data_IF_642776648968
#
_entry.id   IF_642776648968
#
_cell.length_a   1.000
_cell.length_b   1.000
_cell.length_c   1.000
_cell.angle_alpha   90.00
_cell.angle_beta   90.00
_cell.angle_gamma   90.00
#
_symmetry.space_group_name_H-M   'P 1'
#
loop_
_entity.id
_entity.type
_entity.pdbx_description
1 polymer ?
#
# COMPACT_ATOMS: atom_id res chain seq x y z
N UNK A 1 5.08 6.79 14.12
CA UNK A 1 5.32 6.71 12.50
C UNK A 1 6.01 5.72 11.83
N UNK A 2 5.01 4.67 11.07
CA UNK A 2 5.53 3.00 10.56
C UNK A 2 5.65 3.20 9.50
N UNK A 3 6.88 2.44 9.17
CA UNK A 3 7.55 2.15 7.71
C UNK A 3 6.68 0.99 6.96
N UNK A 4 6.49 1.05 5.60
CA UNK A 4 5.44 0.17 4.79
C UNK A 4 6.47 -0.09 3.24
N UNK A 5 6.20 -0.84 2.75
CA UNK A 5 6.47 -1.37 1.49
C UNK A 5 5.59 -1.37 0.64
N UNK A 6 5.53 -1.13 -0.15
CA UNK A 6 4.42 -1.87 -1.33
C UNK A 6 5.35 -2.40 -2.91
N UNK A 7 5.12 -3.12 -3.35
CA UNK A 7 6.07 -4.13 -4.19
C UNK A 7 5.00 -3.44 -5.64
N UNK A 8 6.17 -3.35 -6.96
CA UNK A 8 5.60 -3.29 -8.17
C UNK A 8 4.48 -4.93 -8.45
N UNK A 9 3.65 -4.50 -9.07
CA UNK A 9 2.96 -5.88 -9.72
C UNK A 9 1.91 -5.21 -10.62
N UNK A 10 1.70 -6.56 -11.51
CA UNK A 10 0.29 -6.00 -12.32
C UNK A 10 -0.96 -5.09 -12.02
N UNK A 11 -1.67 -5.22 -10.97
CA UNK A 11 -1.98 -4.48 -10.16
C UNK A 11 -1.49 -2.97 -9.08
N UNK A 12 -0.28 -2.90 -9.36
CA UNK A 12 0.58 -1.57 -8.47
C UNK A 12 1.70 -1.49 -9.73
N UNK A 13 1.33 -0.66 -10.66
CA UNK A 13 2.16 -0.31 -12.22
C UNK A 13 3.73 0.46 -11.57
N UNK A 14 4.88 1.10 -12.67
CA UNK A 14 5.47 1.67 -12.14
C UNK A 14 4.41 3.15 -12.44
N UNK A 15 3.62 3.24 -13.50
CA UNK A 15 2.71 4.51 -13.78
C UNK A 15 1.69 4.71 -12.28
N UNK A 16 1.15 3.94 -11.99
CA UNK A 16 0.96 4.13 -10.24
C UNK A 16 1.93 4.26 -9.57
N UNK A 17 2.86 3.43 -9.18
CA UNK A 17 3.95 4.15 -8.50
C UNK A 17 4.16 5.81 -8.33
N UNK A 18 4.57 6.53 -9.54
CA UNK A 18 4.75 7.44 -10.53
C UNK A 18 3.58 8.65 -9.46
N UNK A 19 2.43 8.02 -9.82
CA UNK A 19 1.12 8.53 -9.32
C UNK A 19 1.14 8.43 -7.87
N UNK A 20 1.74 7.37 -7.22
CA UNK A 20 1.50 7.75 -5.76
C UNK A 20 2.92 8.45 -5.20
N UNK A 21 3.83 8.85 -6.02
CA UNK A 21 5.10 9.55 -5.40
C UNK A 21 4.69 11.11 -5.59
N UNK A 22 4.16 11.38 -6.89
CA UNK A 22 3.82 12.76 -6.76
C UNK A 22 2.71 13.07 -5.88
N UNK A 23 1.19 13.13 -5.88
CA UNK A 23 0.55 12.73 -4.93
C UNK A 23 0.36 12.65 -3.07
N UNK A 24 1.54 12.06 -2.95
CA UNK A 24 1.79 11.61 -1.37
C UNK A 24 0.58 11.12 -0.91
N UNK A 25 0.31 10.05 -2.30
CA UNK A 25 -1.04 8.75 -2.02
C UNK A 25 -1.06 7.66 -1.71
N UNK A 26 -1.59 6.59 -1.21
CA UNK A 26 -1.05 5.25 -1.94
C UNK A 26 -2.65 4.67 -1.57
N UNK A 27 -3.10 3.93 -2.63
CA UNK A 27 -4.16 3.29 -2.93
C UNK A 27 -4.47 1.95 -3.26
N UNK A 28 -5.58 1.01 -2.87
CA UNK A 28 -5.78 -0.05 -3.28
C UNK A 28 -7.12 -0.45 -3.45
N UNK A 29 -7.34 -0.83 -4.40
CA UNK A 29 -8.55 -2.19 -4.60
C UNK A 29 -8.93 -2.95 -3.71
N UNK A 30 -10.47 -3.61 -4.12
CA UNK A 30 -11.10 -4.54 -3.62
C UNK A 30 -10.41 -5.82 -3.74
N UNK A 31 -10.12 -6.63 -2.64
CA UNK A 31 -8.93 -7.97 -2.92
C UNK A 31 -9.90 -8.65 -3.47
N UNK A 32 -9.29 -9.34 -4.71
CA UNK A 32 -9.23 -10.07 -5.22
C UNK A 32 -8.94 -11.68 -5.25
N UNK A 33 -8.29 -11.87 -4.35
CA UNK A 33 -7.23 -12.83 -3.66
C UNK A 33 -8.21 -14.19 -2.99
N UNK A 34 -7.51 -14.80 -2.08
CA UNK A 34 -8.65 -15.70 -1.28
C UNK A 34 -9.42 -15.24 0.01
N UNK A 35 -8.86 -14.12 0.40
CA UNK A 35 -10.02 -13.14 1.31
C UNK A 35 -10.45 -12.09 0.75
N UNK A 36 -11.01 -12.24 -0.51
CA UNK A 36 -11.89 -11.60 -1.39
C UNK A 36 -13.00 -10.51 -0.25
N UNK A 37 -12.92 -9.31 -0.12
CA UNK A 37 -14.03 -8.32 0.15
C UNK A 37 -14.74 -7.28 -0.65
N UNK A 38 -15.70 -7.17 -0.69
CA UNK A 38 -16.12 -5.41 -1.71
C UNK A 38 -15.95 -4.02 -1.19
N UNK A 39 -14.72 -4.20 -0.17
CA UNK A 39 -14.22 -3.07 0.92
C UNK A 39 -12.96 -2.76 -0.07
N UNK A 40 -12.83 -1.95 -0.21
CA UNK A 40 -11.47 -1.36 -0.81
C UNK A 40 -10.22 -1.52 0.17
N UNK A 41 -8.90 -1.74 -0.25
CA UNK A 41 -8.26 -1.92 0.96
C UNK A 41 -6.98 -1.65 0.40
N UNK A 42 -6.00 -0.39 1.10
CA UNK A 42 -4.73 -0.39 0.76
C UNK A 42 -3.96 -1.56 1.20
N UNK A 43 -2.78 -2.64 0.33
CA UNK A 43 -2.01 -3.28 0.91
C UNK A 43 -0.73 -2.92 0.84
N UNK A 44 0.28 -3.83 1.78
CA UNK A 44 1.72 -3.41 2.10
C UNK A 44 2.01 -4.82 2.77
N UNK A 45 3.53 -4.37 2.88
CA UNK A 45 4.71 -5.25 3.99
C UNK A 45 5.11 -4.44 5.17
N UNK A 46 4.87 -4.77 6.12
CA UNK A 46 5.46 -4.54 7.10
C UNK A 46 7.48 -4.54 6.94
N UNK A 47 7.88 -5.43 6.43
CA UNK A 47 9.27 -6.23 6.39
C UNK A 47 9.94 -5.37 4.87
N UNK A 48 10.79 -5.01 4.78
CA UNK A 48 11.46 -4.75 3.26
C UNK A 48 11.23 -6.02 2.86
N UNK A 49 10.97 -6.63 1.41
CA UNK A 49 10.62 -7.74 0.42
C UNK A 49 11.92 -7.82 0.37
N UNK A 50 12.29 -9.40 0.43
CA UNK A 50 13.49 -10.37 0.21
C UNK A 50 13.73 -10.51 -1.56
N UNK A 51 14.61 -10.48 -1.59
CA UNK A 51 14.77 -11.33 -3.31
C UNK A 51 15.97 -10.33 -4.32
N UNK A 52 15.41 -10.48 -5.31
CA UNK A 52 16.50 -9.66 -6.66
C UNK A 52 15.18 -9.15 -7.35
N UNK A 53 15.75 -8.12 -7.66
CA UNK A 53 14.95 -7.16 -9.42
C UNK A 53 13.35 -6.63 -8.83
N UNK A 54 13.27 -6.39 -7.05
CA UNK A 54 12.31 -5.98 -6.52
C UNK A 54 12.03 -4.56 -6.85
N UNK A 55 11.07 -3.87 -7.00
CA UNK A 55 10.91 -2.48 -7.03
C UNK A 55 9.66 -2.15 -6.32
N UNK A 56 9.95 -0.52 -6.23
CA UNK A 56 8.17 -0.33 -5.63
C UNK A 56 8.34 0.70 -4.82
N UNK A 57 7.89 1.05 -3.71
CA UNK A 57 7.57 2.61 -3.08
C UNK A 57 7.74 2.04 -1.35
N UNK A 58 8.13 2.96 -0.90
CA UNK A 58 8.41 3.07 0.84
C UNK A 58 8.10 4.04 1.39
N UNK A 59 6.76 4.03 2.45
CA UNK A 59 5.97 5.39 2.59
C UNK A 59 5.80 4.89 4.14
N UNK A 60 5.74 6.19 4.85
CA UNK A 60 5.71 6.00 6.43
C UNK A 60 4.51 6.70 6.63
N UNK A 61 3.57 6.60 7.82
CA UNK A 61 1.71 7.10 8.03
C UNK A 61 2.12 6.92 9.28
N UNK A 62 1.12 7.34 10.45
CA UNK A 62 0.91 7.15 11.54
C UNK A 62 -0.77 6.86 11.59
N UNK A 63 -1.32 6.54 10.04
CA UNK A 63 -2.39 5.50 10.37
C UNK A 63 -2.01 4.03 10.48
N UNK A 64 -3.22 4.08 11.73
CA UNK A 64 -2.67 2.48 11.82
C UNK A 64 -3.22 1.65 11.05
N UNK A 65 -2.65 0.47 10.51
CA UNK A 65 -3.38 -0.63 9.88
C UNK A 65 -4.51 -1.48 10.71
N UNK A 66 -5.34 -2.10 9.81
CA UNK A 66 -6.39 -2.33 10.29
C UNK A 66 -6.11 -3.54 11.20
N UNK A 67 -6.77 -3.81 12.24
CA UNK A 67 -6.66 -4.74 13.55
C UNK A 67 -6.83 -6.34 13.38
N UNK A 68 -5.87 -7.26 13.65
CA UNK A 68 -6.61 -8.70 13.46
C UNK A 68 -5.81 -9.02 12.26
N UNK A 69 -5.17 -8.02 11.01
CA UNK A 69 -4.94 -8.43 9.97
C UNK A 69 -3.93 -9.69 9.72
N UNK A 70 -3.28 -9.86 9.17
CA UNK A 70 -2.22 -11.29 8.77
C UNK A 70 -0.79 -10.55 9.11
N UNK A 71 -0.18 -10.81 10.11
CA UNK A 71 0.96 -10.61 10.51
C UNK A 71 1.81 -10.52 9.69
N UNK A 72 2.99 -8.99 9.17
CA UNK A 72 3.79 -8.66 8.58
C UNK A 72 3.13 -7.71 6.92
N UNK A 73 1.59 -8.48 6.64
CA UNK A 73 0.46 -7.79 5.44
C UNK A 73 -0.13 -6.88 6.07
N UNK A 74 -0.08 -5.47 6.59
CA UNK A 74 -0.69 -4.76 7.39
C UNK A 74 -1.47 -4.23 5.78
N UNK A 75 -2.72 -3.87 6.21
CA UNK A 75 -4.16 -3.41 5.36
C UNK A 75 -4.52 -2.04 6.05
N UNK A 76 -5.17 -1.22 5.11
CA UNK A 76 -5.81 0.00 5.05
C UNK A 76 -7.55 -0.52 4.84
N UNK A 77 -8.60 -0.74 5.29
CA UNK A 77 -9.92 -0.77 4.78
C UNK A 77 -9.83 0.87 4.44
N UNK A 78 -10.97 1.23 3.18
CA UNK A 78 -11.58 2.29 3.04
C UNK A 78 -12.80 2.41 3.76
N UNK A 79 -12.95 3.63 4.15
CA UNK A 79 -14.11 4.26 5.11
C UNK A 79 -14.14 4.34 6.89
N UNK A 80 -12.79 4.22 6.67
CA UNK A 80 -11.80 4.44 8.37
C UNK A 80 -11.21 6.35 8.46
N UNK A 81 -11.01 6.54 9.41
CA UNK A 81 -10.31 7.33 9.80
C UNK A 81 -9.13 7.55 9.26
N UNK A 82 -8.55 8.59 8.31
CA UNK A 82 -7.38 8.85 7.48
C UNK A 82 -7.78 7.83 6.30
N UNK A 83 -8.43 6.97 5.68
CA UNK A 83 -8.59 6.45 4.59
C UNK A 83 -10.18 6.65 4.12
N UNK A 84 -10.01 7.11 2.66
CA UNK A 84 -11.08 7.38 2.20
C UNK A 84 -11.53 6.39 1.22
N UNK A 85 -12.82 6.15 0.71
CA UNK A 85 -13.52 5.50 -0.44
C UNK A 85 -13.57 6.47 -1.44
N UNK A 86 -12.91 6.80 -2.70
CA UNK A 86 -12.70 7.48 -3.86
C UNK A 86 -12.55 6.62 -5.02
N UNK A 87 -13.47 7.04 -6.29
CA UNK A 87 -13.37 6.30 -7.35
C UNK A 87 -13.33 4.45 -7.27
N UNK A 88 -14.13 3.86 -5.82
CA UNK A 88 -13.29 2.70 -5.41
C UNK A 88 -12.16 1.90 -5.22
N UNK A 89 -11.65 2.96 -5.14
CA UNK A 89 -10.21 2.85 -3.79
C UNK A 89 -9.98 2.96 -2.40
N UNK A 90 -9.98 2.22 -1.72
CA UNK A 90 -9.06 3.25 -0.61
C UNK A 90 -7.83 4.09 -0.63
N UNK A 91 -8.03 5.85 -0.79
CA UNK A 91 -6.89 6.32 -0.50
C UNK A 91 -6.46 6.88 0.78
N UNK A 92 -5.49 7.27 0.58
CA UNK A 92 -4.16 7.47 2.45
C UNK A 92 -3.63 8.38 1.72
N UNK A 93 -3.53 9.75 2.56
CA UNK A 93 -2.27 10.79 2.18
C UNK A 93 -1.22 9.82 3.21
N UNK A 94 -0.08 9.88 2.88
CA UNK A 94 1.16 9.50 3.71
C UNK A 94 1.82 10.69 3.91
N UNK A 95 3.09 10.44 4.67
CA UNK A 95 3.44 11.78 5.42
C UNK A 95 4.87 11.48 4.52
N UNK A 96 5.34 10.60 4.10
CA UNK A 96 6.49 10.57 3.27
C UNK A 96 6.78 9.53 2.19
N UNK A 97 7.04 9.32 1.27
CA UNK A 97 7.05 8.66 0.27
C UNK A 97 8.23 8.69 -0.48
N UNK A 98 8.81 7.59 -1.15
CA UNK A 98 10.29 7.09 -1.99
C UNK A 98 9.77 5.77 -2.60
N UNK A 99 10.87 5.76 -3.80
CA UNK A 99 11.36 4.49 -4.45
C UNK A 99 12.07 4.02 -3.64
N UNK A 100 11.78 2.42 -3.81
CA UNK A 100 13.06 1.77 -3.33
C UNK A 100 13.27 0.41 -4.41
N UNK A 101 14.36 0.34 -5.04
CA UNK A 101 14.69 -1.12 -5.60
C UNK A 101 15.97 -2.04 -4.51
N UNK A 102 15.62 -3.05 -4.99
CA UNK A 102 16.60 -3.97 -4.64
C UNK A 102 17.17 -4.69 -6.11
N UNK A 103 18.57 -4.71 -5.98
CA UNK A 103 19.18 -4.68 -6.86
C UNK A 103 20.33 -6.11 -6.34
N UNK A 104 20.45 -6.55 -7.51
CA UNK A 104 21.67 -8.10 -7.08
C UNK A 104 23.15 -7.55 -6.22
#
# INVERSE_FOLDING_TARGET
MNQYYRVCSPSQTDEDIEKQLKSKEVWGKPPRNYNQSDIPKVKAYSKRPQGRNIRGIKFWTDIPPDPGGIPGQPTWSGGREGVRIEDGYAKMKVIKISLFTIND
#
